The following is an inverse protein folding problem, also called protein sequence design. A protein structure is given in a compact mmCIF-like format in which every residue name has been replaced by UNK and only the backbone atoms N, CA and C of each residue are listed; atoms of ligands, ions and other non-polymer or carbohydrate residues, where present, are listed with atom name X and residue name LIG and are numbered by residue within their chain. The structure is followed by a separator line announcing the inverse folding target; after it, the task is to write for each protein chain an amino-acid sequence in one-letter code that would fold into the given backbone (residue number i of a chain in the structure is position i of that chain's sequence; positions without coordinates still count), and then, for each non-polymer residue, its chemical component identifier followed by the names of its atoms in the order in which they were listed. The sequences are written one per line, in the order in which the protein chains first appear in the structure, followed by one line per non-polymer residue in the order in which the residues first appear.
data_IF_596505543137
#
_entry.id   IF_596505543137
#
_cell.length_a   1.000
_cell.length_b   1.000
_cell.length_c   1.000
_cell.angle_alpha   90.00
_cell.angle_beta   90.00
_cell.angle_gamma   90.00
#
_symmetry.space_group_name_H-M   'P 1'
#
loop_
_entity.id
_entity.type
_entity.pdbx_description
1 polymer ?
#
# COMPACT_ATOMS: atom_id res chain seq x y z
N UNK A 1 -27.38 -32.42 -41.33
CA UNK A 1 -26.67 -32.20 -42.60
C UNK A 1 -27.04 -31.10 -43.34
N UNK A 2 -25.41 -30.64 -43.72
CA UNK A 2 -24.77 -29.52 -44.11
C UNK A 2 -24.20 -28.20 -42.87
N UNK A 3 -23.29 -28.33 -42.64
CA UNK A 3 -22.13 -27.99 -43.15
C UNK A 3 -21.98 -26.76 -43.50
N UNK A 4 -21.00 -26.13 -43.37
CA UNK A 4 -20.89 -24.55 -44.18
C UNK A 4 -19.77 -24.17 -42.82
N UNK A 5 -18.38 -24.81 -43.35
CA UNK A 5 -17.36 -24.36 -42.85
C UNK A 5 -16.47 -23.38 -43.41
N UNK A 6 -16.03 -22.12 -43.19
CA UNK A 6 -14.90 -21.35 -43.32
C UNK A 6 -15.04 -20.41 -42.58
N UNK A 7 -14.02 -19.60 -41.88
CA UNK A 7 -12.25 -20.19 -42.62
C UNK A 7 -11.92 -18.93 -41.50
N UNK A 8 -10.67 -19.70 -40.94
CA UNK A 8 -9.45 -18.92 -39.91
C UNK A 8 -9.75 -17.30 -40.37
N UNK A 9 -9.13 -16.71 -39.53
CA UNK A 9 -8.83 -15.50 -39.16
C UNK A 9 -7.66 -15.61 -37.39
N UNK A 10 -7.01 -16.63 -37.07
CA UNK A 10 -6.14 -15.82 -36.13
C UNK A 10 -4.87 -16.11 -36.96
N UNK A 11 -4.74 -14.50 -37.28
CA UNK A 11 -3.43 -13.90 -37.01
C UNK A 11 -3.42 -12.16 -37.14
N UNK A 12 -2.00 -11.96 -36.33
CA UNK A 12 -1.81 -10.46 -35.92
C UNK A 12 -2.79 -9.87 -34.99
N UNK A 13 -1.63 -9.96 -33.45
CA UNK A 13 -1.52 -8.99 -32.49
C UNK A 13 -0.35 -9.58 -31.79
N UNK A 14 0.71 -10.13 -32.53
CA UNK A 14 1.85 -10.39 -31.68
C UNK A 14 2.38 -8.98 -31.70
N UNK A 15 2.31 -8.01 -30.45
CA UNK A 15 3.10 -6.68 -30.11
C UNK A 15 4.53 -6.85 -30.22
N UNK A 16 5.11 -6.40 -31.06
CA UNK A 16 6.42 -6.32 -31.37
C UNK A 16 7.43 -5.79 -29.77
N UNK A 17 7.64 -6.70 -29.18
CA UNK A 17 8.55 -6.57 -28.11
C UNK A 17 9.62 -6.07 -28.71
N UNK A 18 10.32 -4.71 -29.01
CA UNK A 18 11.45 -4.53 -29.35
C UNK A 18 12.49 -5.52 -28.55
N UNK A 19 13.47 -6.30 -29.80
CA UNK A 19 14.49 -7.04 -29.33
C UNK A 19 15.43 -6.07 -28.25
N UNK A 20 15.27 -6.25 -26.81
CA UNK A 20 16.42 -6.16 -26.14
C UNK A 20 17.82 -6.91 -27.12
N UNK A 21 18.83 -6.03 -27.05
CA UNK A 21 20.32 -6.77 -27.10
C UNK A 21 21.22 -6.73 -26.46
N UNK A 22 21.90 -7.53 -26.24
CA UNK A 22 23.34 -7.62 -25.23
C UNK A 22 23.84 -6.64 -25.27
N UNK A 23 24.43 -5.54 -26.71
CA UNK A 23 24.83 -4.61 -26.90
C UNK A 23 24.49 -3.11 -25.93
N UNK A 24 23.46 -3.18 -25.96
CA UNK A 24 22.69 -2.25 -24.99
C UNK A 24 22.51 -2.09 -24.16
N UNK A 25 22.29 -3.60 -23.44
CA UNK A 25 22.68 -3.50 -21.72
C UNK A 25 23.93 -3.02 -21.66
N UNK A 26 25.00 -3.91 -21.82
CA UNK A 26 26.77 -3.56 -21.90
C UNK A 26 26.77 -2.10 -22.18
N UNK A 27 26.32 -1.18 -22.83
CA UNK A 27 26.64 0.07 -23.36
C UNK A 27 26.08 1.20 -22.17
N UNK A 28 24.97 0.71 -21.38
CA UNK A 28 23.86 1.77 -20.73
C UNK A 28 24.66 1.31 -19.17
N UNK A 29 25.37 0.04 -18.79
CA UNK A 29 26.04 -0.66 -17.91
C UNK A 29 27.54 0.00 -17.61
N UNK A 30 28.26 0.05 -18.66
CA UNK A 30 29.44 1.21 -19.11
C UNK A 30 28.85 2.81 -18.54
N UNK A 31 27.44 2.95 -19.10
CA UNK A 31 27.41 4.30 -18.42
C UNK A 31 26.89 4.74 -17.07
N UNK A 32 26.44 4.04 -16.63
CA UNK A 32 26.09 3.37 -14.99
C UNK A 32 27.16 3.71 -14.17
N UNK A 33 28.60 2.99 -14.65
CA UNK A 33 29.84 2.64 -13.86
C UNK A 33 30.44 4.08 -14.26
N UNK A 34 30.30 4.97 -15.43
CA UNK A 34 30.50 5.92 -15.47
C UNK A 34 30.09 7.18 -14.58
N UNK A 35 28.61 6.93 -14.67
CA UNK A 35 28.52 8.46 -14.26
C UNK A 35 26.86 7.57 -12.78
N UNK A 36 27.55 7.03 -11.83
CA UNK A 36 27.45 6.32 -10.39
C UNK A 36 26.03 6.84 -9.87
N UNK A 37 25.96 8.56 -10.20
CA UNK A 37 24.68 9.53 -9.59
C UNK A 37 24.18 9.82 -10.62
N UNK A 38 23.73 9.30 -11.92
CA UNK A 38 22.63 9.07 -13.07
C UNK A 38 21.83 8.03 -12.70
N UNK A 39 20.12 9.00 -12.24
CA UNK A 39 19.26 8.26 -11.57
C UNK A 39 18.60 7.48 -12.90
N UNK A 40 17.76 8.57 -13.99
CA UNK A 40 17.31 7.95 -14.61
C UNK A 40 18.35 6.65 -15.55
N UNK A 41 19.50 6.72 -16.02
CA UNK A 41 20.22 6.00 -16.18
C UNK A 41 19.80 4.69 -16.03
N UNK A 42 20.07 4.61 -14.08
CA UNK A 42 19.80 3.42 -13.50
C UNK A 42 18.10 2.87 -13.99
N UNK A 43 17.39 3.78 -14.01
CA UNK A 43 16.26 2.99 -14.29
C UNK A 43 16.23 2.58 -15.36
N UNK A 44 16.58 3.23 -16.15
CA UNK A 44 16.43 2.47 -17.54
C UNK A 44 17.41 1.63 -18.00
N UNK A 45 18.14 0.84 -16.90
CA UNK A 45 19.09 -0.24 -16.95
C UNK A 45 17.89 -1.00 -16.31
N UNK A 46 17.52 -0.80 -15.30
CA UNK A 46 16.57 -2.13 -14.57
C UNK A 46 15.30 -2.27 -15.42
N UNK A 47 14.78 -1.12 -16.11
CA UNK A 47 14.19 -1.36 -17.19
C UNK A 47 14.55 -2.31 -18.30
N UNK A 48 15.52 -2.28 -18.89
CA UNK A 48 16.32 -3.24 -19.93
C UNK A 48 16.06 -4.57 -19.38
N UNK A 49 17.03 -4.97 -18.01
CA UNK A 49 17.40 -6.33 -17.75
C UNK A 49 16.23 -6.83 -17.38
N UNK A 50 15.23 -6.26 -16.71
CA UNK A 50 13.93 -6.63 -16.15
C UNK A 50 13.42 -7.29 -17.82
N UNK A 51 13.52 -6.35 -18.79
CA UNK A 51 12.66 -6.77 -20.72
C UNK A 51 13.59 -8.18 -21.26
N UNK A 52 14.79 -7.78 -20.39
CA UNK A 52 15.99 -9.24 -21.21
C UNK A 52 15.94 -10.19 -20.07
N UNK A 53 14.78 -10.34 -19.27
CA UNK A 53 15.12 -11.72 -17.67
C UNK A 53 15.97 -12.18 -17.33
N UNK A 54 17.08 -10.83 -17.33
CA UNK A 54 18.44 -10.75 -16.92
C UNK A 54 17.91 -10.53 -15.07
N UNK A 55 17.83 -11.87 -14.35
CA UNK A 55 17.41 -11.86 -12.78
C UNK A 55 18.37 -11.36 -12.07
N UNK A 56 19.58 -11.65 -12.03
CA UNK A 56 20.46 -11.62 -11.43
C UNK A 56 21.40 -10.26 -11.38
N UNK A 57 21.47 -9.60 -12.97
CA UNK A 57 21.96 -8.50 -13.17
C UNK A 57 20.74 -7.49 -12.47
N UNK A 58 20.13 -7.56 -12.74
CA UNK A 58 18.63 -7.16 -12.13
C UNK A 58 18.48 -6.92 -10.91
N UNK A 59 18.56 -7.58 -9.71
CA UNK A 59 19.00 -7.63 -8.28
C UNK A 59 19.83 -6.93 -8.16
N UNK A 60 21.48 -7.12 -8.53
CA UNK A 60 22.56 -6.27 -8.58
C UNK A 60 22.36 -4.61 -8.47
N UNK A 61 21.64 -4.77 -9.73
CA UNK A 61 21.16 -3.36 -10.22
C UNK A 61 20.46 -2.16 -9.12
N UNK A 62 18.75 -3.21 -9.02
CA UNK A 62 18.26 -2.39 -8.07
C UNK A 62 18.28 -2.53 -6.35
N UNK A 63 19.40 -3.20 -6.00
CA UNK A 63 20.14 -2.85 -4.96
C UNK A 63 21.21 -1.50 -4.73
N UNK A 64 21.95 -2.00 -5.85
CA UNK A 64 22.89 -1.30 -5.78
C UNK A 64 22.17 0.95 -6.04
N UNK A 65 21.01 1.02 -6.68
CA UNK A 65 20.47 1.58 -6.88
C UNK A 65 19.67 2.36 -5.80
N UNK A 66 19.20 1.41 -5.20
CA UNK A 66 18.62 1.54 -3.64
C UNK A 66 18.86 2.17 -2.60
N UNK A 67 20.62 1.72 -2.50
CA UNK A 67 21.68 1.92 -1.60
C UNK A 67 22.16 3.75 -1.82
N UNK A 68 21.41 4.20 -3.24
CA UNK A 68 21.70 5.33 -3.00
C UNK A 68 20.99 6.41 -2.87
N UNK A 69 19.63 5.89 -3.73
CA UNK A 69 18.27 6.82 -3.42
C UNK A 69 17.33 6.40 -2.77
N UNK A 70 16.12 7.45 -2.21
CA UNK A 70 15.31 6.82 -1.83
C UNK A 70 14.44 6.61 -2.81
N UNK A 71 13.90 5.40 -3.09
CA UNK A 71 13.07 4.82 -4.00
C UNK A 71 11.58 5.15 -4.33
N UNK A 72 10.51 5.45 -5.17
CA UNK A 72 9.34 5.63 -4.72
C UNK A 72 8.52 4.30 -5.23
N UNK A 73 7.56 3.84 -3.91
CA UNK A 73 6.67 2.93 -4.15
C UNK A 73 6.25 2.08 -5.10
N UNK A 74 6.38 2.63 -6.24
CA UNK A 74 6.51 1.73 -7.82
C UNK A 74 7.42 0.84 -7.86
N UNK A 75 9.01 1.34 -7.51
CA UNK A 75 10.03 0.42 -7.57
C UNK A 75 9.75 -0.48 -6.75
N UNK A 76 9.87 -0.39 -5.92
CA UNK A 76 9.60 -1.33 -4.68
C UNK A 76 8.49 -2.29 -5.07
N UNK A 77 7.19 -2.01 -5.03
CA UNK A 77 6.46 -3.13 -5.39
C UNK A 77 6.42 -3.78 -6.78
N UNK A 78 7.10 -3.50 -7.77
CA UNK A 78 7.63 -4.34 -9.13
C UNK A 78 8.56 -5.17 -8.74
N UNK A 79 9.88 -4.82 -7.79
CA UNK A 79 10.73 -5.77 -7.30
C UNK A 79 10.03 -6.80 -6.12
N UNK A 80 9.35 -6.04 -5.42
CA UNK A 80 8.71 -7.24 -4.46
C UNK A 80 7.88 -8.41 -5.29
N UNK A 81 7.08 -7.85 -6.61
CA UNK A 81 6.44 -8.74 -7.44
C UNK A 81 6.88 -9.62 -8.29
N UNK A 82 8.18 -9.27 -8.76
CA UNK A 82 9.27 -9.73 -9.29
C UNK A 82 9.67 -11.25 -8.01
N UNK A 83 9.92 -10.74 -7.28
CA UNK A 83 10.41 -11.80 -6.11
C UNK A 83 9.58 -12.84 -5.81
N UNK A 84 8.21 -12.47 -5.63
CA UNK A 84 7.22 -13.14 -5.57
C UNK A 84 7.21 -14.13 -6.72
N UNK A 85 7.01 -13.58 -7.89
CA UNK A 85 6.85 -14.56 -8.88
C UNK A 85 8.27 -15.66 -9.03
N UNK A 86 9.33 -15.41 -8.87
CA UNK A 86 10.40 -16.64 -8.35
C UNK A 86 10.39 -17.01 -6.88
N UNK A 87 9.12 -16.96 -6.51
CA UNK A 87 9.32 -18.06 -5.33
C UNK A 87 10.48 -17.48 -4.15
N UNK A 88 10.93 -16.40 -4.10
CA UNK A 88 12.14 -15.85 -3.52
C UNK A 88 11.50 -16.72 -1.99
N UNK A 89 12.60 -16.55 -1.01
CA UNK A 89 12.63 -16.61 0.29
C UNK A 89 11.69 -15.72 0.97
N UNK A 90 10.82 -16.01 1.82
CA UNK A 90 9.46 -14.57 2.39
C UNK A 90 10.66 -13.92 3.51
N UNK A 91 11.78 -14.58 3.74
CA UNK A 91 12.66 -13.06 3.86
C UNK A 91 12.85 -12.14 3.68
N UNK A 92 13.52 -12.90 2.20
CA UNK A 92 13.88 -11.47 1.24
C UNK A 92 12.69 -10.87 0.88
N UNK A 93 11.54 -11.48 0.58
CA UNK A 93 10.38 -10.32 0.42
C UNK A 93 9.87 -9.89 1.78
N UNK A 94 10.17 -9.99 2.96
CA UNK A 94 10.14 -9.44 4.29
C UNK A 94 10.57 -8.10 4.06
N UNK A 95 11.90 -8.03 3.89
CA UNK A 95 13.19 -7.32 3.96
C UNK A 95 12.83 -6.51 2.51
N UNK A 96 12.45 -6.48 1.47
CA UNK A 96 12.02 -5.75 0.78
C UNK A 96 10.70 -4.77 1.02
N UNK A 97 9.85 -5.24 1.47
CA UNK A 97 8.27 -4.38 2.19
C UNK A 97 9.31 -3.55 3.29
N UNK A 98 10.18 -4.25 3.77
CA UNK A 98 10.62 -3.09 5.06
C UNK A 98 11.36 -1.53 4.66
N UNK A 99 12.12 -2.19 3.34
CA UNK A 99 12.46 -1.16 3.14
C UNK A 99 12.23 -0.31 2.09
N UNK A 100 11.29 -0.31 1.52
CA UNK A 100 10.29 0.31 1.08
C UNK A 100 9.20 1.18 1.66
N UNK A 101 8.82 0.56 2.81
CA UNK A 101 8.61 1.80 3.80
C UNK A 101 9.24 2.59 4.53
N UNK A 102 10.76 1.87 4.58
CA UNK A 102 11.76 3.10 5.67
C UNK A 102 11.89 4.14 4.07
N UNK A 103 11.93 3.91 2.80
CA UNK A 103 11.79 5.17 1.62
C UNK A 103 10.80 5.99 2.06
N UNK A 104 9.30 5.33 2.17
CA UNK A 104 7.89 6.11 2.01
C UNK A 104 7.52 5.44 2.96
N UNK A 105 6.23 6.08 3.36
CA UNK A 105 5.45 5.45 4.41
C UNK A 105 3.88 5.68 3.26
N UNK A 106 3.89 4.84 2.16
CA UNK A 106 2.67 4.84 1.16
C UNK A 106 1.81 3.59 1.47
N UNK A 107 0.86 4.09 1.53
CA UNK A 107 -0.80 3.15 1.76
C UNK A 107 -0.69 2.28 1.00
N UNK A 108 -0.42 2.39 -0.19
CA UNK A 108 -0.32 1.41 -1.27
C UNK A 108 0.43 -0.29 -0.84
N UNK A 109 1.77 0.41 -0.62
CA UNK A 109 3.01 -1.07 -0.51
C UNK A 109 2.83 -0.97 1.12
N UNK A 110 2.27 -0.31 2.27
CA UNK A 110 1.96 -0.79 3.56
C UNK A 110 0.59 -2.16 3.62
N UNK A 111 -0.79 -1.29 2.75
CA UNK A 111 -1.70 -2.80 2.60
C UNK A 111 -1.18 -4.32 2.18
N UNK A 112 -0.22 -3.60 1.08
CA UNK A 112 0.04 -5.20 0.46
C UNK A 112 1.26 -5.98 1.34
N UNK A 113 1.25 -4.92 2.20
CA UNK A 113 2.73 -6.06 3.24
C UNK A 113 2.03 -6.73 4.05
N UNK A 114 1.12 -6.05 4.51
CA UNK A 114 -0.23 -6.38 5.81
C UNK A 114 -0.79 -7.50 4.87
N UNK A 115 -2.03 -7.52 3.76
CA UNK A 115 -1.69 -8.64 2.98
C UNK A 115 -1.28 -9.71 2.96
N UNK A 116 -0.46 -9.93 2.16
CA UNK A 116 1.37 -10.64 2.46
C UNK A 116 0.94 -11.37 3.97
N UNK A 117 1.40 -10.55 4.77
CA UNK A 117 1.76 -11.52 6.41
C UNK A 117 0.30 -11.87 6.51
N UNK A 118 -0.51 -11.80 6.40
CA UNK A 118 -1.68 -12.76 6.30
C UNK A 118 -1.79 -13.98 6.16
N UNK A 119 -1.08 -14.13 4.75
CA UNK A 119 -0.63 -15.55 4.06
C UNK A 119 0.43 -16.54 4.93
N UNK A 120 1.25 -15.67 5.50
CA UNK A 120 2.17 -15.89 6.69
C UNK A 120 2.03 -16.93 7.82
N UNK A 121 1.28 -16.19 9.03
CA UNK A 121 0.85 -16.94 9.96
C UNK A 121 0.02 -15.20 10.67
N UNK A 122 -1.43 -15.39 11.58
CA UNK A 122 -1.72 -14.64 11.97
C UNK A 122 -1.48 -14.02 12.81
N UNK A 123 -0.27 -14.45 13.85
CA UNK A 123 0.47 -13.78 14.70
C UNK A 123 1.20 -12.54 14.20
N UNK A 124 1.87 -12.88 12.96
CA UNK A 124 2.86 -12.07 12.17
C UNK A 124 2.07 -10.85 11.46
N UNK A 125 0.49 -11.14 10.82
CA UNK A 125 -0.72 -10.46 10.66
C UNK A 125 -0.71 -9.28 11.66
N UNK A 126 -1.29 -9.77 12.47
CA UNK A 126 -1.51 -8.94 13.72
C UNK A 126 -0.40 -7.67 14.26
N UNK A 127 1.29 -8.56 14.15
CA UNK A 127 1.99 -7.45 14.51
C UNK A 127 2.43 -6.48 13.46
N UNK A 128 2.06 -7.05 12.18
CA UNK A 128 2.38 -6.06 10.62
C UNK A 128 1.22 -5.15 11.26
N UNK A 129 -0.59 -5.41 10.83
CA UNK A 129 -1.49 -4.39 11.05
C UNK A 129 -1.12 -3.70 12.35
N UNK A 130 -0.75 -3.68 13.31
CA UNK A 130 -0.33 -2.89 14.82
C UNK A 130 1.08 -2.09 14.32
N UNK A 131 1.94 -1.65 13.66
CA UNK A 131 2.79 -1.55 12.79
C UNK A 131 2.37 -0.79 11.68
N UNK A 132 1.67 -1.27 10.82
CA UNK A 132 1.08 0.09 9.77
C UNK A 132 -0.08 0.89 10.60
N UNK A 133 -0.68 0.49 11.17
CA UNK A 133 -1.84 1.33 11.81
C UNK A 133 -0.96 2.49 12.85
N UNK A 134 0.18 2.07 13.29
CA UNK A 134 1.16 3.18 14.22
C UNK A 134 1.75 4.01 12.49
N UNK A 135 2.40 3.39 11.76
CA UNK A 135 2.35 4.93 10.71
C UNK A 135 1.71 5.28 10.04
N UNK A 136 0.24 4.82 9.51
CA UNK A 136 -0.85 5.40 8.88
C UNK A 136 -1.97 5.59 9.46
N UNK A 137 -2.41 5.19 10.51
CA UNK A 137 -3.60 4.69 10.64
C UNK A 137 -4.31 6.38 11.26
N UNK A 138 -3.32 7.34 11.41
CA UNK A 138 -3.70 8.69 11.54
C UNK A 138 -4.34 9.37 10.83
N UNK A 139 -3.71 8.93 9.38
CA UNK A 139 -3.36 9.86 8.13
C UNK A 139 -4.86 9.93 7.40
N UNK A 140 -5.92 11.28 7.63
CA UNK A 140 -7.15 11.47 7.13
C UNK A 140 -7.91 10.68 5.69
N UNK A 141 -6.74 10.76 4.77
CA UNK A 141 -6.81 10.20 3.45
C UNK A 141 -6.80 8.54 2.96
N UNK A 142 -6.39 7.71 4.20
CA UNK A 142 -6.37 6.30 4.30
C UNK A 142 -5.86 5.82 5.35
N UNK A 143 -6.59 6.44 6.60
CA UNK A 143 -7.04 5.45 7.30
C UNK A 143 -8.14 4.69 7.27
N UNK A 144 -9.07 4.85 6.86
CA UNK A 144 -10.64 3.92 6.50
C UNK A 144 -9.66 2.51 6.04
N UNK A 145 -8.68 2.52 4.85
CA UNK A 145 -7.98 1.46 4.15
C UNK A 145 -7.17 0.47 5.22
N UNK A 146 -6.38 1.54 5.74
CA UNK A 146 -5.57 0.41 7.17
C UNK A 146 -6.58 0.02 8.10
N UNK A 147 -7.27 0.15 8.50
CA UNK A 147 -8.21 -0.06 9.07
C UNK A 147 -9.11 -1.09 8.80
N UNK A 148 -9.73 -0.22 7.84
CA UNK A 148 -10.41 -1.25 7.35
C UNK A 148 -10.19 -3.20 6.84
N UNK A 149 -8.75 -2.80 6.81
CA UNK A 149 -7.63 -4.61 6.58
C UNK A 149 -7.95 -5.24 7.53
N UNK A 150 -7.60 -4.10 8.90
CA UNK A 150 -7.16 -4.68 9.90
C UNK A 150 -8.47 -5.31 10.45
N UNK A 151 -9.45 -4.99 10.40
CA UNK A 151 -10.91 -5.09 10.94
C UNK A 151 -11.59 -6.30 10.21
N UNK A 152 -11.03 -6.45 8.83
CA UNK A 152 -12.02 -7.71 7.87
C UNK A 152 -11.32 -8.85 7.65
N UNK A 153 -9.59 -8.93 8.68
CA UNK A 153 -9.09 -9.82 8.90
C UNK A 153 -9.21 -10.13 10.18
N UNK A 154 -9.59 -9.49 11.23
CA UNK A 154 -10.34 -10.13 12.41
C UNK A 154 -11.53 -10.62 12.34
N UNK A 155 -11.92 -9.82 11.76
CA UNK A 155 -13.54 -10.46 11.13
C UNK A 155 -13.71 -11.99 10.62
N UNK A 156 -12.35 -12.06 9.76
CA UNK A 156 -12.37 -13.40 9.02
C UNK A 156 -11.85 -14.45 9.84
N UNK A 157 -10.59 -13.85 11.11
CA UNK A 157 -10.39 -15.08 12.17
C UNK A 157 -11.78 -15.37 12.85
N UNK A 158 -12.69 -14.34 13.42
CA UNK A 158 -13.69 -14.57 14.02
C UNK A 158 -14.70 -16.26 13.55
N UNK A 159 -14.62 -15.73 12.03
CA UNK A 159 -15.49 -16.74 11.56
C UNK A 159 -15.05 -18.36 11.72
N UNK A 160 -14.04 -18.73 12.38
CA UNK A 160 -13.27 -19.95 12.03
C UNK A 160 -12.87 -19.99 13.53
N UNK A 161 -13.50 -19.03 14.39
CA UNK A 161 -13.48 -19.13 16.48
C UNK A 161 -14.84 -20.60 16.90
N UNK A 162 -14.51 -21.17 17.50
CA UNK A 162 -15.64 -21.70 18.31
C UNK A 162 -16.69 -20.37 19.46
N UNK A 163 -17.65 -20.73 19.86
CA UNK A 163 -18.52 -19.86 20.39
C UNK A 163 -18.27 -19.28 21.45
N UNK A 164 -16.91 -19.91 22.35
CA UNK A 164 -16.58 -19.68 23.48
C UNK A 164 -15.44 -18.48 23.63
N UNK A 165 -14.88 -18.96 22.61
CA UNK A 165 -13.41 -17.70 21.74
C UNK A 165 -13.80 -16.83 20.88
N UNK A 166 -15.76 -16.97 20.05
CA UNK A 166 -15.65 -15.80 19.13
C UNK A 166 -16.12 -14.46 20.58
N UNK A 167 -16.55 -14.76 21.35
CA UNK A 167 -17.08 -14.12 23.02
C UNK A 167 -16.17 -12.97 23.04
N UNK A 168 -14.55 -13.45 23.39
CA UNK A 168 -13.74 -12.71 23.62
C UNK A 168 -13.16 -11.96 22.59
N UNK A 169 -13.00 -12.98 21.40
CA UNK A 169 -12.54 -12.45 19.99
C UNK A 169 -13.17 -10.91 19.74
N UNK A 170 -14.85 -10.66 19.41
CA UNK A 170 -15.68 -9.75 19.84
C UNK A 170 -15.10 -8.83 20.32
N UNK A 171 -14.68 -8.71 21.83
CA UNK A 171 -14.28 -7.74 22.70
C UNK A 171 -13.18 -7.58 21.97
N UNK A 172 -12.44 -7.61 21.28
CA UNK A 172 -11.28 -7.21 20.57
C UNK A 172 -11.27 -6.60 19.90
N UNK A 173 -12.19 -7.06 18.67
CA UNK A 173 -12.71 -6.12 17.23
C UNK A 173 -13.14 -5.14 17.79
N UNK A 174 -14.16 -4.67 19.10
CA UNK A 174 -14.77 -4.06 19.47
C UNK A 174 -13.97 -2.70 20.21
N UNK A 175 -12.65 -3.25 20.17
CA UNK A 175 -11.47 -2.61 20.66
C UNK A 175 -10.99 -1.84 19.64
N UNK A 176 -10.71 -2.74 18.39
CA UNK A 176 -10.42 -1.79 17.44
C UNK A 176 -11.05 -1.34 16.75
N UNK A 177 -12.53 -0.94 16.78
CA UNK A 177 -13.27 0.06 16.32
C UNK A 177 -13.05 1.24 17.32
N UNK A 178 -12.89 0.74 18.63
CA UNK A 178 -12.66 1.96 19.80
C UNK A 178 -11.89 3.17 19.74
N UNK A 179 -10.58 2.47 19.06
CA UNK A 179 -9.46 2.97 18.75
C UNK A 179 -9.91 3.68 17.10
N UNK A 180 -10.09 3.00 16.22
CA UNK A 180 -10.72 3.75 14.40
C UNK A 180 -11.57 4.90 14.72
N UNK A 181 -12.53 4.92 15.62
CA UNK A 181 -13.59 5.58 15.33
C UNK A 181 -13.21 7.22 16.27
N UNK A 182 -12.52 6.95 16.80
CA UNK A 182 -11.73 8.44 17.29
C UNK A 182 -11.17 9.26 16.68
N UNK A 183 -10.46 8.67 15.59
CA UNK A 183 -9.85 9.14 14.48
C UNK A 183 -10.64 9.85 13.13
N UNK A 184 -10.49 11.59 13.27
CA UNK A 184 -10.89 11.97 11.99
C UNK A 184 -10.36 11.42 10.58
N UNK A 185 -11.24 10.91 9.73
CA UNK A 185 -10.90 10.37 8.51
C UNK A 185 -11.73 10.12 7.41
N UNK A 186 -11.51 10.08 6.39
CA UNK A 186 -12.64 10.13 5.06
C UNK A 186 -13.50 9.00 4.90
N UNK A 187 -14.55 9.16 5.08
CA UNK A 187 -15.34 7.93 4.83
C UNK A 187 -16.14 7.58 6.61
N UNK A 188 -15.79 8.53 7.86
CA UNK A 188 -16.36 8.14 8.85
C UNK A 188 -17.22 8.12 9.57
N UNK A 189 -18.35 8.54 8.13
CA UNK A 189 -19.74 7.51 8.69
C UNK A 189 -19.99 6.63 8.37
N UNK A 190 -19.45 5.84 7.09
CA UNK A 190 -19.45 4.62 6.63
C UNK A 190 -19.06 3.41 7.41
N UNK A 191 -17.77 4.33 8.43
CA UNK A 191 -17.04 3.43 9.40
C UNK A 191 -17.56 3.02 10.23
N UNK A 192 -18.52 3.95 10.71
CA UNK A 192 -19.43 4.04 11.66
C UNK A 192 -20.56 3.09 11.68
N UNK A 193 -21.35 3.36 10.43
CA UNK A 193 -22.83 2.59 9.91
C UNK A 193 -21.93 0.90 10.27
N UNK A 194 -20.75 0.60 9.67
CA UNK A 194 -19.90 -0.48 9.72
C UNK A 194 -20.30 -1.00 10.83
N UNK A 195 -19.62 -0.20 12.16
CA UNK A 195 -19.50 -0.95 13.27
C UNK A 195 -20.74 -0.89 14.16
N UNK A 196 -22.08 0.13 14.06
CA UNK A 196 -23.21 -0.44 14.58
C UNK A 196 -23.62 -1.78 14.01
N UNK A 197 -23.54 -2.05 12.56
CA UNK A 197 -24.22 -3.37 12.29
C UNK A 197 -22.97 -4.54 12.93
N UNK A 198 -21.84 -4.49 13.21
CA UNK A 198 -21.51 -5.31 14.32
C UNK A 198 -21.67 -5.33 15.69
N UNK A 199 -21.48 -4.25 16.40
CA UNK A 199 -22.19 -4.32 17.67
C UNK A 199 -23.76 -4.12 17.43
N UNK A 200 -24.67 -4.59 16.39
CA UNK A 200 -26.03 -5.06 16.58
C UNK A 200 -26.66 -4.05 17.63
N UNK A 201 -26.72 -2.54 17.56
CA UNK A 201 -27.22 -1.46 18.35
C UNK A 201 -26.41 -1.56 20.05
N UNK A 202 -25.24 -2.36 20.45
CA UNK A 202 -24.94 -2.30 21.36
C UNK A 202 -23.68 -1.49 21.97
N UNK A 203 -23.87 -0.13 21.11
CA UNK A 203 -22.55 0.69 21.23
C UNK A 203 -22.15 1.12 22.11
N UNK A 204 -21.19 1.01 22.75
CA UNK A 204 -20.77 1.91 24.30
C UNK A 204 -21.11 3.45 23.45
N UNK A 205 -21.35 4.05 24.92
CA UNK A 205 -21.79 5.21 24.60
C UNK A 205 -20.22 6.03 24.78
N UNK A 206 -18.88 5.96 24.97
CA UNK A 206 -17.45 6.18 24.78
C UNK A 206 -17.06 6.04 23.40
N UNK A 207 -17.74 5.10 22.88
CA UNK A 207 -17.45 4.84 21.19
C UNK A 207 -18.40 6.20 20.86
N UNK A 208 -19.64 6.08 20.95
CA UNK A 208 -20.51 7.10 20.54
C UNK A 208 -20.06 8.55 20.31
N UNK A 209 -19.47 8.85 21.69
CA UNK A 209 -18.60 10.30 22.18
C UNK A 209 -17.84 10.35 20.97
N UNK A 210 -16.46 9.53 21.34
CA UNK A 210 -15.52 9.51 20.63
C UNK A 210 -15.89 9.69 18.48
N UNK A 211 -16.33 8.98 18.70
CA UNK A 211 -17.01 8.82 16.46
C UNK A 211 -17.41 10.34 16.38
N UNK A 212 -18.22 11.09 17.59
CA UNK A 212 -18.95 12.86 17.40
C UNK A 212 -18.26 13.42 17.20
N UNK A 213 -17.09 13.19 18.24
CA UNK A 213 -15.83 14.04 18.37
C UNK A 213 -14.84 14.29 17.01
N UNK A 214 -14.96 13.30 16.52
CA UNK A 214 -13.80 12.90 15.07
C UNK A 214 -14.48 13.57 13.95
N UNK A 215 -16.00 13.48 14.17
CA UNK A 215 -16.72 13.52 12.79
C UNK A 215 -16.86 15.12 13.18
N UNK A 216 -17.12 15.59 13.84
CA UNK A 216 -16.58 17.44 14.32
C UNK A 216 -15.80 18.03 13.66
N UNK A 217 -14.50 17.14 13.48
CA UNK A 217 -13.49 17.98 12.81
C UNK A 217 -13.39 17.88 11.31
N UNK A 218 -14.20 17.20 10.62
CA UNK A 218 -13.98 16.45 9.40
C UNK A 218 -14.38 17.29 8.26
N UNK A 219 -15.20 18.31 8.49
CA UNK A 219 -15.51 19.59 7.58
C UNK A 219 -13.79 20.27 7.25
N UNK A 220 -13.38 20.38 8.40
CA UNK A 220 -12.08 21.47 8.44
C UNK A 220 -11.01 20.73 7.85
N UNK A 221 -10.32 19.63 7.97
CA UNK A 221 -9.54 18.31 7.64
C UNK A 221 -9.75 18.07 6.04
N UNK A 222 -11.45 17.90 5.88
CA UNK A 222 -11.65 17.34 4.33
C UNK A 222 -11.28 18.59 3.11
N UNK A 223 -11.10 19.57 3.96
CA UNK A 223 -11.24 20.82 3.07
C UNK A 223 -9.66 20.99 2.69
N UNK A 224 -8.62 20.06 3.28
CA UNK A 224 -7.46 19.96 2.78
C UNK A 224 -7.43 18.83 1.86
N UNK A 225 -8.07 17.73 2.47
CA UNK A 225 -7.54 16.51 1.57
C UNK A 225 -8.36 17.12 0.12
N UNK A 226 -9.59 17.65 -0.29
CA UNK A 226 -10.02 17.90 -1.41
C UNK A 226 -8.82 19.29 -1.63
N UNK A 227 -8.27 19.76 -1.53
CA UNK A 227 -7.11 20.55 -2.21
C UNK A 227 -6.19 19.79 -2.64
N UNK A 228 -5.81 18.73 -1.74
CA UNK A 228 -4.67 17.78 -2.26
C UNK A 228 -4.39 17.33 -3.15
N UNK A 229 -6.14 16.89 -3.71
CA UNK A 229 -6.61 15.90 -4.97
C UNK A 229 -6.21 16.98 -5.89
N UNK A 230 -6.06 17.78 -6.30
CA UNK A 230 -5.80 18.46 -7.68
C UNK A 230 -4.52 18.05 -8.47
N UNK A 231 -4.54 17.23 -9.32
CA UNK A 231 -3.49 17.15 -9.51
C UNK A 231 -2.99 17.76 -10.51
N UNK A 232 -3.10 19.04 -10.89
CA UNK A 232 -2.18 20.17 -11.50
C UNK A 232 -1.63 20.89 -10.75
N UNK A 233 -1.91 20.41 -9.44
CA UNK A 233 -0.56 21.34 -8.61
C UNK A 233 0.75 21.30 -8.41
N UNK A 234 1.64 21.74 -8.10
CA UNK A 234 2.95 21.56 -8.46
C UNK A 234 3.38 20.81 -7.17
N UNK A 235 4.47 20.72 -6.51
CA UNK A 235 5.09 20.19 -5.41
C UNK A 235 4.98 21.38 -4.52
N UNK A 236 5.73 22.67 -4.79
CA UNK A 236 5.79 23.39 -4.09
C UNK A 236 4.20 23.74 -3.39
N UNK A 237 3.43 24.14 -4.18
CA UNK A 237 1.46 24.31 -3.82
C UNK A 237 1.06 22.93 -2.96
N UNK A 238 1.55 21.50 -3.02
CA UNK A 238 1.03 20.67 -2.32
C UNK A 238 2.01 20.91 -0.89
N UNK A 239 2.97 21.47 -0.81
CA UNK A 239 4.14 21.35 0.58
C UNK A 239 2.95 22.66 1.21
N UNK A 240 2.77 23.73 0.43
CA UNK A 240 2.33 24.69 1.04
C UNK A 240 0.66 24.75 1.73
N UNK A 241 0.23 23.60 0.80
CA UNK A 241 -1.63 23.17 1.64
C UNK A 241 -0.87 22.34 2.97
N UNK A 242 0.14 21.15 2.74
CA UNK A 242 0.63 20.63 3.84
C UNK A 242 1.27 21.38 4.75
N UNK A 243 1.56 22.26 4.99
CA UNK A 243 2.06 23.11 5.95
C UNK A 243 0.82 24.02 6.64
N UNK A 244 0.25 24.99 5.72
CA UNK A 244 -0.80 25.24 6.83
C UNK A 244 -1.77 24.04 7.13
N UNK A 245 -2.08 23.02 6.62
CA UNK A 245 -2.63 21.65 7.67
C UNK A 245 -1.80 21.44 8.47
N UNK A 246 -0.88 21.05 8.51
CA UNK A 246 0.05 20.85 10.32
C UNK A 246 -0.15 22.43 11.08
N UNK A 247 -0.21 23.70 10.54
CA UNK A 247 -0.53 24.20 11.44
C UNK A 247 -1.86 24.66 11.86
N UNK A 248 -3.11 24.20 11.20
CA UNK A 248 -4.07 23.98 11.55
C UNK A 248 -3.89 23.22 13.15
N UNK A 249 -3.46 21.78 12.54
CA UNK A 249 -3.88 20.92 13.74
C UNK A 249 -2.72 21.17 14.90
N UNK A 250 -1.81 22.13 15.06
CA UNK A 250 -1.04 22.42 16.00
C UNK A 250 -1.79 23.26 16.59
N UNK A 251 -2.69 24.11 16.22
CA UNK A 251 -3.60 24.92 16.89
C UNK A 251 -4.70 24.53 17.69
N UNK A 252 -4.62 22.80 17.82
CA UNK A 252 -6.38 22.32 18.08
C UNK A 252 -5.95 21.46 19.12
N UNK A 253 -4.08 20.89 19.22
CA UNK A 253 -3.36 20.48 20.45
C UNK A 253 -3.51 21.16 21.83
#
# INVERSE_FOLDING_TARGET
MSDGESSENEEAMAECAEEVTDEQIATLQAEVIAQPNDYDKRIQLIALLRAAGELDALRAQREATSEIFAMPPKFWMEWIDDEKTCESDKEVIRRLFERAIGDFHSPEVIVEYVQWACGISIDFARQKMEEAVSLIGLRADCASIVWGVYLDFEKVVLQSLNEEEADKHRILIDGIYARFLRIPHIGIEHSWSEYETFAEGKESEAVKTNYQAALRRMPEIASFEKRLEDDSLSVEDQLNILSEYIEMEIQVM
#
